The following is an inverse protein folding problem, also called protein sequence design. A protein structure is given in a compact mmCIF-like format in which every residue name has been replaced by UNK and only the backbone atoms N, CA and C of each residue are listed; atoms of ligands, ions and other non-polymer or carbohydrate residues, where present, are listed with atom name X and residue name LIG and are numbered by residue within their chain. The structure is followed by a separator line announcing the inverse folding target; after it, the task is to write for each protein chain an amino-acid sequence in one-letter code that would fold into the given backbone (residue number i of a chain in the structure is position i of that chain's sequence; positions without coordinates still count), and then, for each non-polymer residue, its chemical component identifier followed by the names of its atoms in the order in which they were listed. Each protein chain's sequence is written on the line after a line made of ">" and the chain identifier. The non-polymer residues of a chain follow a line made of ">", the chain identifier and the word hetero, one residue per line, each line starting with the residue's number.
data_IF_755852311080
#
_entry.id   IF_755852311080
#
_cell.length_a   1.000
_cell.length_b   1.000
_cell.length_c   1.000
_cell.angle_alpha   90.00
_cell.angle_beta   90.00
_cell.angle_gamma   90.00
#
_symmetry.space_group_name_H-M   'P 1'
#
loop_
_entity.id
_entity.type
_entity.pdbx_description
1 polymer ?
#
# COMPACT_ATOMS: atom_id res chain seq x y z
N UNK A 1 -20.46 16.74 2.41
CA UNK A 1 -19.42 15.74 2.97
C UNK A 1 -20.32 14.73 2.50
N UNK A 2 -21.75 14.13 2.95
CA UNK A 2 -21.94 12.89 2.89
C UNK A 2 -22.01 12.40 1.19
N UNK A 3 -22.45 13.42 0.60
CA UNK A 3 -22.73 14.01 -0.83
C UNK A 3 -21.98 13.78 -1.79
N UNK A 4 -20.46 14.41 -1.00
CA UNK A 4 -19.53 14.07 -1.73
C UNK A 4 -18.77 12.73 -1.95
N UNK A 5 -19.14 12.34 -0.60
CA UNK A 5 -18.14 10.88 -0.77
C UNK A 5 -19.08 9.90 -1.60
N UNK A 6 -20.61 10.04 -1.22
CA UNK A 6 -20.96 9.24 -2.51
C UNK A 6 -20.73 9.43 -4.01
N UNK A 7 -20.47 10.55 -4.64
CA UNK A 7 -20.10 11.11 -5.66
C UNK A 7 -18.96 10.39 -6.21
N UNK A 8 -17.90 10.29 -5.79
CA UNK A 8 -16.74 9.67 -5.85
C UNK A 8 -16.91 8.49 -5.34
N UNK A 9 -17.67 7.50 -4.68
CA UNK A 9 -17.96 6.15 -4.33
C UNK A 9 -18.80 5.72 -5.79
N UNK A 10 -19.84 6.69 -6.30
CA UNK A 10 -20.36 5.89 -7.24
C UNK A 10 -19.35 5.68 -8.86
N UNK A 11 -18.34 6.72 -8.76
CA UNK A 11 -17.60 6.38 -9.44
C UNK A 11 -16.78 5.27 -9.80
N UNK A 12 -15.92 4.85 -8.42
CA UNK A 12 -15.54 3.78 -8.42
C UNK A 12 -15.90 2.73 -8.37
N UNK A 13 -17.46 2.51 -7.85
CA UNK A 13 -18.10 1.16 -7.75
C UNK A 13 -18.42 0.49 -9.30
N UNK A 14 -18.44 2.06 -10.12
CA UNK A 14 -18.21 1.37 -11.85
C UNK A 14 -17.57 0.76 -12.19
N UNK A 15 -15.84 0.98 -11.56
CA UNK A 15 -14.82 -0.02 -11.51
C UNK A 15 -14.54 -1.06 -10.84
N UNK A 16 -15.85 -1.48 -10.12
CA UNK A 16 -15.75 -2.61 -9.59
C UNK A 16 -15.27 -2.41 -8.08
N UNK A 17 -15.13 -1.47 -7.74
CA UNK A 17 -14.88 -1.22 -6.42
C UNK A 17 -16.29 -1.78 -5.06
N UNK A 18 -16.28 -2.30 -4.28
CA UNK A 18 -17.21 -2.79 -3.07
C UNK A 18 -16.43 -1.43 -2.10
N UNK A 19 -18.00 -1.11 -1.45
CA UNK A 19 -17.94 0.09 -0.69
C UNK A 19 -18.43 -0.79 0.58
N UNK A 20 -17.74 -0.30 2.08
CA UNK A 20 -17.84 -0.84 3.41
C UNK A 20 -17.85 0.78 4.26
N UNK A 21 -18.98 0.84 4.49
CA UNK A 21 -18.72 2.80 4.92
C UNK A 21 -17.94 3.21 4.04
N UNK A 22 -16.96 3.85 5.32
CA UNK A 22 -16.06 4.94 3.68
C UNK A 22 -14.80 4.88 3.37
N UNK A 23 -14.53 3.59 3.23
CA UNK A 23 -14.04 2.53 2.77
C UNK A 23 -14.85 1.93 1.73
N UNK A 24 -13.42 2.30 0.35
CA UNK A 24 -14.26 1.39 -0.45
C UNK A 24 -12.66 0.53 -1.40
N UNK A 25 -12.77 -1.06 -2.05
CA UNK A 25 -11.83 -1.56 -1.82
C UNK A 25 -12.01 -2.08 -2.80
N UNK A 26 -10.89 -2.80 -3.92
CA UNK A 26 -11.34 -3.52 -5.04
C UNK A 26 -9.90 -4.43 -4.91
N UNK A 27 -9.84 -5.66 -5.05
CA UNK A 27 -9.35 -6.63 -5.67
C UNK A 27 -8.62 -6.11 -6.88
N UNK A 28 -7.37 -6.44 -7.38
CA UNK A 28 -6.85 -6.16 -8.80
C UNK A 28 -5.03 -7.15 -8.92
N UNK A 29 -5.44 -8.55 -8.88
CA UNK A 29 -4.15 -9.47 -9.22
C UNK A 29 -3.70 -9.66 -7.74
N UNK A 30 -2.45 -9.03 -7.47
CA UNK A 30 -2.24 -9.85 -6.20
C UNK A 30 -1.84 -8.55 -5.31
N UNK A 31 -2.65 -7.78 -5.14
CA UNK A 31 -3.27 -6.57 -5.05
C UNK A 31 -4.58 -6.01 -4.49
N UNK A 32 -4.84 -5.36 -3.30
CA UNK A 32 -5.82 -4.96 -3.07
C UNK A 32 -5.97 -3.35 -2.56
N UNK A 33 -6.28 -2.67 -3.85
CA UNK A 33 -6.46 -1.44 -4.39
C UNK A 33 -7.70 -0.56 -2.87
N UNK A 34 -6.90 0.25 -2.17
CA UNK A 34 -8.46 0.55 -1.22
C UNK A 34 -8.10 2.23 -1.62
N UNK A 35 -9.48 2.99 -1.67
CA UNK A 35 -9.63 4.37 -1.03
C UNK A 35 -10.34 4.75 0.56
N UNK A 36 -10.16 5.67 1.43
CA UNK A 36 -10.69 5.42 2.63
C UNK A 36 -10.71 6.84 2.61
N UNK A 37 -11.84 7.97 2.87
CA UNK A 37 -12.44 8.79 3.69
C UNK A 37 -12.56 9.14 4.90
N UNK A 38 -11.86 9.71 5.08
CA UNK A 38 -11.33 10.42 6.61
C UNK A 38 -12.10 11.33 7.08
N UNK A 39 -12.42 11.82 8.45
CA UNK A 39 -12.75 12.81 8.50
C UNK A 39 -12.70 13.21 9.93
N UNK A 40 -11.25 12.94 10.45
CA UNK A 40 -11.11 13.88 11.63
C UNK A 40 -11.20 15.59 11.80
N UNK A 41 -12.38 15.60 12.72
CA UNK A 41 -13.03 16.71 12.97
C UNK A 41 -14.19 17.38 11.75
N UNK A 42 -14.17 18.53 11.51
CA UNK A 42 -15.02 18.80 10.31
C UNK A 42 -14.19 18.99 8.99
N UNK A 43 -12.97 18.52 8.60
CA UNK A 43 -12.36 18.11 7.67
C UNK A 43 -12.33 16.37 6.45
N UNK A 44 -12.68 16.95 5.38
CA UNK A 44 -12.53 15.48 4.72
C UNK A 44 -10.85 15.53 3.57
N UNK A 45 -10.69 14.30 3.78
CA UNK A 45 -9.78 13.61 3.38
C UNK A 45 -10.28 12.13 2.26
N UNK A 46 -9.35 12.82 1.27
CA UNK A 46 -9.35 10.85 0.58
C UNK A 46 -8.04 10.67 0.67
N UNK A 47 -8.08 9.32 1.26
CA UNK A 47 -6.72 8.42 0.89
C UNK A 47 -6.48 7.08 0.09
N UNK A 48 -5.42 6.61 -0.67
CA UNK A 48 -5.34 5.50 -1.20
C UNK A 48 -4.52 4.38 -0.41
N UNK A 49 -4.44 3.31 -0.74
CA UNK A 49 -3.35 2.30 -0.44
C UNK A 49 -3.61 1.03 -1.18
N UNK A 50 -2.01 0.67 -1.36
CA UNK A 50 -2.08 -0.90 -2.03
C UNK A 50 -1.98 -1.48 -0.71
N UNK A 51 -2.99 -2.90 -0.96
CA UNK A 51 -2.22 -3.45 0.01
C UNK A 51 -1.23 -5.31 -0.74
N UNK A 52 -0.42 -5.48 -0.82
CA UNK A 52 -0.07 -6.60 -1.52
C UNK A 52 -0.54 -8.27 -0.80
N UNK A 53 -1.36 -8.67 -1.47
CA UNK A 53 -2.20 -10.09 -0.64
C UNK A 53 -0.89 -10.70 -0.12
N UNK A 54 0.87 -11.25 -0.46
CA UNK A 54 1.72 -11.82 0.07
C UNK A 54 2.26 -11.31 1.03
N UNK A 55 1.31 -10.35 1.50
CA UNK A 55 2.57 -9.53 2.81
C UNK A 55 1.56 -10.18 4.09
N UNK A 56 2.22 -9.95 5.18
CA UNK A 56 1.44 -10.01 6.24
C UNK A 56 0.68 -8.63 6.60
N UNK A 57 -0.84 -8.63 7.02
CA UNK A 57 -1.63 -7.06 7.21
C UNK A 57 -1.50 -7.34 8.60
N UNK A 58 -1.59 -6.59 9.30
CA UNK A 58 -2.17 -6.21 11.11
C UNK A 58 -3.29 -6.34 11.29
N UNK A 59 -3.99 -6.83 10.48
CA UNK A 59 -5.78 -6.86 10.59
C UNK A 59 -6.18 -5.38 10.33
N UNK A 60 -5.92 -4.56 10.19
CA UNK A 60 -6.75 -2.79 9.45
C UNK A 60 -6.23 -2.83 8.55
N UNK A 61 -6.78 -1.76 7.81
CA UNK A 61 -6.46 -1.12 6.40
C UNK A 61 -4.99 0.25 6.81
N UNK A 62 -3.89 -0.18 6.56
CA UNK A 62 -2.73 0.14 6.97
C UNK A 62 -2.73 0.80 5.75
N UNK A 63 -1.85 2.57 6.14
CA UNK A 63 -1.66 3.30 5.11
C UNK A 63 -0.26 3.19 4.41
N UNK A 64 0.09 2.15 4.75
CA UNK A 64 1.93 1.79 4.63
C UNK A 64 1.92 1.90 3.28
N UNK A 65 1.60 1.81 2.31
CA UNK A 65 2.00 1.67 0.93
C UNK A 65 0.50 2.98 -0.09
N UNK A 66 0.51 3.86 0.14
CA UNK A 66 0.04 4.60 0.29
C UNK A 66 -0.05 6.03 0.36
N UNK A 67 -1.00 7.13 0.25
CA UNK A 67 -0.90 8.20 1.22
C UNK A 67 -2.40 9.13 0.85
N UNK A 68 -2.36 10.42 1.53
CA UNK A 68 -3.68 11.36 1.54
C UNK A 68 -3.26 11.87 0.17
N UNK A 69 -4.30 11.94 -0.78
CA UNK A 69 -4.33 13.00 -2.33
C UNK A 69 -3.83 13.84 -1.87
N UNK A 70 -3.84 15.00 -0.72
CA UNK A 70 -3.62 16.64 -0.36
C UNK A 70 -1.84 16.60 -0.35
N UNK A 71 -1.39 15.10 -0.08
CA UNK A 71 0.27 15.07 0.23
C UNK A 71 0.61 14.65 -1.27
N UNK A 72 -0.48 14.47 -1.93
CA UNK A 72 0.24 13.49 -3.51
C UNK A 72 0.01 14.65 -4.70
N UNK A 73 -1.03 15.18 -4.25
CA UNK A 73 -1.48 16.21 -5.34
C UNK A 73 -1.77 17.41 -5.23
N UNK A 74 -0.98 18.45 -5.47
CA UNK A 74 -1.11 19.91 -4.50
C UNK A 74 -2.45 20.86 -4.95
N UNK A 75 -2.98 20.30 -6.26
CA UNK A 75 -4.13 20.59 -6.80
C UNK A 75 -5.43 20.16 -5.38
N UNK A 76 -4.98 19.00 -5.17
CA UNK A 76 -6.52 18.41 -4.11
C UNK A 76 -6.34 19.00 -2.49
N UNK A 77 -7.08 19.97 -2.59
CA UNK A 77 -7.21 20.86 -0.90
C UNK A 77 -7.53 19.66 0.13
N UNK A 78 -7.42 20.27 1.42
CA UNK A 78 -8.29 19.48 2.20
C UNK A 78 -9.61 20.10 2.47
N UNK A 79 -10.91 19.35 2.08
CA UNK A 79 -12.35 20.02 2.37
C UNK A 79 -13.04 20.13 3.67
N UNK A 80 -13.40 21.37 3.76
CA UNK A 80 -14.06 21.57 4.78
C UNK A 80 -15.32 21.69 5.00
N UNK A 81 -15.53 21.22 6.30
CA UNK A 81 -17.02 20.64 6.56
C UNK A 81 -18.08 21.67 6.12
N UNK A 82 -17.77 23.15 6.15
CA UNK A 82 -18.57 24.41 5.80
C UNK A 82 -18.38 24.66 3.99
N UNK A 83 -17.51 23.62 3.35
CA UNK A 83 -17.53 24.04 1.95
C UNK A 83 -18.72 24.45 1.26
N UNK A 84 -18.87 25.25 0.29
CA UNK A 84 -20.10 25.38 -0.31
C UNK A 84 -20.43 24.10 -1.31
N UNK A 85 -21.82 23.89 -1.96
CA UNK A 85 -21.88 22.60 -2.82
C UNK A 85 -21.09 22.82 -4.04
N UNK A 86 -20.71 24.04 -4.33
CA UNK A 86 -20.20 24.05 -5.31
C UNK A 86 -18.96 23.73 -5.17
N UNK A 87 -18.18 24.04 -4.20
CA UNK A 87 -16.64 23.82 -3.42
C UNK A 87 -16.64 22.10 -3.77
N UNK A 88 -18.04 21.60 -2.70
CA UNK A 88 -17.79 19.82 -2.93
C UNK A 88 -17.97 19.42 -4.54
N UNK A 89 -18.78 20.00 -4.87
CA UNK A 89 -18.63 19.36 -6.45
C UNK A 89 -17.55 19.37 -7.17
N UNK A 90 -16.67 20.50 -7.49
CA UNK A 90 -15.15 20.69 -8.09
C UNK A 90 -14.49 19.72 -7.15
N UNK A 91 -14.48 19.77 -6.07
CA UNK A 91 -12.88 19.23 -5.14
C UNK A 91 -13.72 17.58 -5.51
N UNK A 92 -15.09 16.99 -5.56
CA UNK A 92 -15.48 15.80 -6.43
C UNK A 92 -14.50 15.30 -7.53
N UNK A 93 -14.77 16.36 -8.63
CA UNK A 93 -14.27 16.13 -10.10
C UNK A 93 -12.59 16.10 -10.36
N UNK A 94 -12.03 17.17 -9.00
CA UNK A 94 -10.65 16.71 -9.23
C UNK A 94 -10.41 15.19 -8.45
N UNK A 95 -10.47 15.30 -7.40
CA UNK A 95 -10.18 14.14 -7.13
C UNK A 95 -11.23 12.88 -7.48
N UNK A 96 -11.84 12.57 -8.52
CA UNK A 96 -11.94 11.69 -9.52
C UNK A 96 -11.38 11.60 -10.66
N UNK A 97 -10.62 12.70 -10.89
CA UNK A 97 -9.45 12.75 -12.24
C UNK A 97 -8.22 12.45 -12.09
N UNK A 98 -7.81 12.73 -10.77
CA UNK A 98 -6.58 12.02 -10.33
C UNK A 98 -6.72 10.61 -10.00
N UNK A 99 -7.94 9.86 -9.69
CA UNK A 99 -8.03 8.60 -9.22
C UNK A 99 -7.83 7.96 -11.07
N UNK A 100 -8.69 8.21 -12.04
CA UNK A 100 -8.79 7.50 -13.17
C UNK A 100 -7.73 8.07 -13.95
N UNK A 101 -7.02 9.26 -13.95
CA UNK A 101 -5.37 9.58 -14.99
C UNK A 101 -4.38 9.34 -13.97
N UNK A 102 -4.45 8.77 -12.50
CA UNK A 102 -3.00 8.89 -12.24
C UNK A 102 -2.74 7.51 -10.98
N UNK A 103 -3.85 7.65 -10.19
CA UNK A 103 -3.64 6.24 -9.24
C UNK A 103 -3.92 5.17 -9.73
N UNK A 104 -4.95 5.10 -11.03
CA UNK A 104 -5.45 4.05 -11.72
C UNK A 104 -4.15 3.15 -12.61
N UNK A 105 -3.80 3.55 -13.18
CA UNK A 105 -3.07 3.50 -13.98
C UNK A 105 -1.58 3.34 -13.42
N UNK A 106 -1.38 3.58 -12.13
CA UNK A 106 -0.14 3.50 -11.42
C UNK A 106 -0.22 2.06 -10.23
N UNK A 107 -1.37 1.71 -10.45
CA UNK A 107 -1.91 0.67 -8.94
C UNK A 107 -1.91 -0.73 -10.29
N UNK A 108 -2.40 -0.58 -11.31
CA UNK A 108 -2.59 -1.35 -12.36
C UNK A 108 -1.40 -1.63 -12.98
N UNK A 109 -0.60 -0.37 -12.91
CA UNK A 109 0.81 -1.57 -13.04
C UNK A 109 1.74 -1.78 -12.39
N UNK A 110 1.16 -1.66 -10.85
CA UNK A 110 2.11 -2.60 -9.85
C UNK A 110 1.08 -3.88 -9.43
N UNK A 111 -0.13 -4.30 -10.31
CA UNK A 111 -0.73 -5.21 -9.50
C UNK A 111 -0.06 -6.14 -9.39
N UNK A 112 0.39 -6.90 -10.28
CA UNK A 112 1.26 -8.07 -10.05
C UNK A 112 2.53 -8.18 -9.20
N UNK A 113 2.98 -9.11 -8.99
CA UNK A 113 3.99 -9.39 -8.40
C UNK A 113 5.11 -8.80 -8.98
N UNK A 114 5.44 -9.22 -10.64
CA UNK A 114 6.73 -8.78 -11.62
C UNK A 114 6.70 -7.15 -11.42
N UNK A 115 5.38 -6.26 -11.77
CA UNK A 115 5.22 -5.28 -11.80
C UNK A 115 5.60 -4.80 -10.43
N UNK A 116 4.98 -4.63 -9.18
CA UNK A 116 5.92 -4.61 -8.10
C UNK A 116 7.20 -4.53 -7.96
N UNK A 117 7.75 -5.78 -8.26
CA UNK A 117 9.37 -5.87 -7.68
C UNK A 117 9.67 -4.87 -9.49
N UNK A 118 9.37 -4.69 -10.43
CA UNK A 118 9.52 -3.77 -11.17
C UNK A 118 9.56 -2.23 -10.79
N UNK A 119 8.76 -2.03 -9.95
CA UNK A 119 8.71 -0.89 -9.33
C UNK A 119 9.34 -0.26 -8.36
N UNK A 120 9.84 -1.27 -7.68
CA UNK A 120 10.46 -1.43 -6.12
C UNK A 120 12.25 -1.19 -6.87
N UNK A 121 12.26 -2.03 -7.94
CA UNK A 121 13.71 -2.33 -8.26
C UNK A 121 14.13 -0.54 -8.90
N UNK A 122 13.11 0.23 -9.18
CA UNK A 122 13.14 1.76 -9.67
C UNK A 122 13.77 2.39 -8.72
N UNK A 123 12.89 2.31 -7.78
CA UNK A 123 12.57 3.25 -6.44
C UNK A 123 13.87 2.70 -6.11
N UNK A 124 14.55 1.46 -5.48
CA UNK A 124 16.39 1.71 -5.61
C UNK A 124 17.49 2.48 -6.02
N UNK A 125 17.07 2.47 -7.44
CA UNK A 125 18.14 3.44 -8.12
C UNK A 125 16.91 4.48 -8.89
N UNK A 126 17.04 5.81 -7.88
CA UNK A 126 15.89 6.96 -8.55
C UNK A 126 16.56 7.71 -9.62
N UNK A 127 15.90 7.80 -10.73
CA UNK A 127 16.41 8.41 -11.25
C UNK A 127 14.91 9.35 -11.52
N UNK A 128 15.22 10.88 -11.69
CA UNK A 128 14.27 11.97 -11.57
C UNK A 128 13.12 11.22 -12.14
N UNK A 129 13.11 10.51 -13.20
CA UNK A 129 11.77 10.47 -13.88
C UNK A 129 11.13 9.14 -12.33
N UNK A 130 11.57 8.55 -12.23
CA UNK A 130 10.86 7.24 -11.04
C UNK A 130 10.31 8.03 -9.93
N UNK A 131 11.19 9.04 -9.20
CA UNK A 131 10.51 9.96 -8.15
C UNK A 131 9.18 10.39 -8.28
N UNK A 132 8.65 10.48 -9.87
CA UNK A 132 6.65 10.88 -9.83
C UNK A 132 5.95 9.91 -9.29
N UNK A 133 6.78 8.45 -9.62
CA UNK A 133 5.80 7.51 -9.21
C UNK A 133 5.93 6.68 -7.80
N UNK A 134 7.13 7.24 -6.84
CA UNK A 134 7.17 7.03 -5.84
C UNK A 134 6.70 7.91 -4.98
N UNK A 135 6.18 9.20 -5.19
CA UNK A 135 5.21 9.88 -4.22
C UNK A 135 3.57 9.15 -4.21
N UNK A 136 3.49 7.93 -5.21
CA UNK A 136 1.83 7.46 -4.37
C UNK A 136 1.81 6.58 -3.50
N UNK A 137 3.42 6.42 -3.45
CA UNK A 137 3.61 5.42 -2.09
C UNK A 137 4.54 6.11 -1.37
N UNK A 138 3.87 6.43 -0.27
CA UNK A 138 4.68 7.00 1.32
C UNK A 138 4.84 5.87 1.83
N UNK A 139 6.49 5.35 1.38
CA UNK A 139 6.33 4.39 2.38
C UNK A 139 7.92 4.45 2.91
N UNK A 140 8.33 4.31 3.83
CA UNK A 140 9.75 4.75 4.68
C UNK A 140 10.35 3.07 3.97
N UNK A 141 11.62 3.75 3.34
CA UNK A 141 13.16 2.73 2.67
C UNK A 141 12.83 1.61 3.69
N UNK A 142 12.81 1.34 4.70
CA UNK A 142 12.78 0.01 5.54
C UNK A 142 11.48 -1.02 5.09
N UNK A 143 9.95 -0.16 4.66
CA UNK A 143 9.19 -0.20 4.39
C UNK A 143 9.15 -1.28 3.18
N UNK A 144 9.38 -0.49 1.70
CA UNK A 144 9.83 -1.10 1.09
C UNK A 144 10.90 -1.75 0.65
N UNK A 145 11.63 -2.18 1.22
CA UNK A 145 13.01 -3.29 1.46
C UNK A 145 12.10 -4.29 2.18
N UNK A 146 11.48 -4.30 3.03
CA UNK A 146 10.31 -5.54 3.47
C UNK A 146 9.26 -5.85 2.57
N UNK A 147 8.90 -4.80 1.92
CA UNK A 147 7.76 -5.21 0.36
C UNK A 147 8.83 -6.41 -0.50
N UNK A 148 9.82 -5.83 -0.97
CA UNK A 148 11.11 -6.49 -1.88
C UNK A 148 11.21 -8.11 -1.16
N UNK A 149 11.27 -8.59 0.04
CA UNK A 149 11.67 -9.32 0.68
C UNK A 149 9.87 -10.60 0.40
N UNK A 150 8.68 -9.76 0.98
CA UNK A 150 7.63 -10.78 0.57
C UNK A 150 7.59 -10.83 -0.74
N UNK A 151 7.48 -9.91 -1.70
CA UNK A 151 7.62 -10.49 -3.30
C UNK A 151 8.35 -11.18 -3.57
N UNK A 152 9.68 -11.31 -2.94
CA UNK A 152 10.52 -12.25 -3.68
C UNK A 152 10.73 -13.49 -3.30
N UNK A 153 10.00 -13.62 -1.83
CA UNK A 153 9.09 -15.12 -1.23
C UNK A 153 7.83 -15.45 -2.42
N UNK A 154 7.01 -14.63 -2.28
CA UNK A 154 5.88 -14.79 -3.01
C UNK A 154 6.05 -15.63 -4.25
N UNK A 155 7.26 -14.89 -5.51
CA UNK A 155 7.71 -14.91 -6.53
C UNK A 155 9.06 -16.60 -6.80
N UNK A 156 8.82 -17.09 -5.01
CA UNK A 156 9.89 -18.42 -5.19
C UNK A 156 11.64 -17.87 -5.63
N UNK A 157 11.75 -16.64 -5.57
CA UNK A 157 13.25 -15.72 -5.49
C UNK A 157 14.04 -15.86 -4.21
N UNK A 158 14.02 -17.10 -3.40
CA UNK A 158 14.60 -16.83 -2.04
C UNK A 158 15.71 -16.91 -2.10
N UNK A 159 16.79 -16.57 -2.61
CA UNK A 159 18.09 -15.82 -2.49
C UNK A 159 18.08 -14.07 -2.56
N UNK A 160 16.82 -13.47 -3.39
CA UNK A 160 17.37 -12.28 -3.17
C UNK A 160 15.82 -11.96 -2.37
N UNK A 161 14.96 -12.90 -1.61
CA UNK A 161 14.73 -12.97 -0.44
C UNK A 161 15.59 -12.28 1.00
N UNK A 162 16.22 -13.31 0.91
CA UNK A 162 17.62 -13.61 1.40
C UNK A 162 18.22 -12.04 1.72
N UNK A 163 18.65 -11.69 0.74
CA UNK A 163 19.54 -10.30 0.67
C UNK A 163 18.24 -9.38 1.36
N UNK A 164 17.43 -8.87 0.82
CA UNK A 164 16.62 -7.75 1.45
C UNK A 164 16.03 -8.29 2.37
N UNK A 165 16.04 -9.43 2.97
CA UNK A 165 15.59 -9.51 4.51
C UNK A 165 17.16 -9.20 5.68
N UNK A 166 18.38 -9.57 4.56
CA UNK A 166 19.45 -9.14 6.02
C UNK A 166 19.82 -7.35 5.73
N UNK A 167 19.61 -6.98 4.36
CA UNK A 167 19.07 -5.51 4.40
C UNK A 167 18.12 -4.54 5.17
N UNK A 168 17.42 -5.45 5.42
CA UNK A 168 16.12 -4.52 6.09
C UNK A 168 16.52 -4.71 8.09
N UNK A 169 17.12 -6.24 8.35
CA UNK A 169 17.79 -5.53 9.72
C UNK A 169 18.82 -4.94 10.10
N UNK A 170 19.85 -4.98 8.82
CA UNK A 170 21.13 -3.83 8.86
C UNK A 170 20.19 -2.34 8.76
N UNK A 171 19.55 -2.35 7.95
CA UNK A 171 18.67 -0.45 7.85
C UNK A 171 18.48 -0.56 9.45
N UNK A 172 17.25 -1.30 9.80
CA UNK A 172 16.70 -0.98 11.00
C UNK A 172 17.68 -0.79 12.32
N UNK A 173 18.64 -1.42 12.31
CA UNK A 173 19.73 -1.45 13.56
C UNK A 173 20.79 0.11 13.44
N UNK A 174 20.73 0.48 11.94
CA UNK A 174 21.71 1.56 11.77
C UNK A 174 21.43 2.82 11.58
N UNK A 175 19.89 2.91 11.36
CA UNK A 175 19.55 3.92 10.97
C UNK A 175 19.05 5.20 12.16
N UNK A 176 19.32 4.39 13.43
CA UNK A 176 19.27 5.66 14.38
C UNK A 176 18.12 6.35 14.96
N UNK A 177 17.13 5.80 13.81
CA UNK A 177 15.37 6.42 14.32
C UNK A 177 14.48 5.31 15.29
N UNK A 178 15.12 4.48 15.34
CA UNK A 178 14.10 3.74 15.94
C UNK A 178 14.57 3.35 17.69
N UNK A 179 13.96 3.20 18.74
CA UNK A 179 14.48 2.82 20.00
C UNK A 179 14.48 1.28 19.83
N UNK A 180 15.87 0.63 20.64
CA UNK A 180 15.95 -0.55 20.83
C UNK A 180 14.67 -1.52 20.70
N UNK A 181 13.96 -0.77 21.56
CA UNK A 181 12.81 -1.58 21.44
C UNK A 181 12.09 -2.17 20.77
N UNK A 182 11.95 -1.18 19.28
CA UNK A 182 10.92 -0.73 18.84
C UNK A 182 11.70 -1.74 17.57
N UNK A 183 13.00 -1.82 17.46
CA UNK A 183 14.50 -1.90 16.54
C UNK A 183 14.02 -3.49 16.70
N UNK A 184 14.39 -4.20 17.81
CA UNK A 184 13.84 -5.90 18.38
C UNK A 184 12.51 -5.42 17.83
N UNK A 185 11.32 -5.59 18.37
CA UNK A 185 10.15 -6.23 17.47
C UNK A 185 10.15 -5.88 15.72
N UNK A 186 10.01 -4.96 15.71
CA UNK A 186 10.25 -5.01 14.13
C UNK A 186 11.12 -6.29 13.26
N UNK A 187 11.99 -6.03 13.89
CA UNK A 187 13.20 -7.52 13.60
C UNK A 187 12.83 -8.74 13.86
N UNK A 188 12.32 -9.28 14.65
CA UNK A 188 11.86 -10.68 14.79
C UNK A 188 10.56 -11.31 14.27
N UNK A 189 10.29 -11.24 13.47
CA UNK A 189 9.62 -12.02 12.54
C UNK A 189 10.22 -12.05 11.15
N UNK A 190 10.99 -11.20 10.71
CA UNK A 190 12.14 -10.65 9.88
C UNK A 190 13.57 -12.44 10.03
N UNK A 191 13.90 -11.93 11.27
CA UNK A 191 14.98 -13.05 11.65
C UNK A 191 14.32 -14.31 11.46
N UNK A 192 13.14 -14.60 11.89
CA UNK A 192 12.33 -16.16 11.84
C UNK A 192 12.30 -16.51 10.10
N UNK A 193 12.04 -15.13 9.36
CA UNK A 193 11.69 -15.74 7.74
C UNK A 193 13.67 -15.92 7.57
N UNK A 194 14.49 -15.61 7.77
CA UNK A 194 15.75 -15.30 7.31
C UNK A 194 16.22 -17.19 7.86
N UNK A 195 15.97 -17.44 8.92
CA UNK A 195 16.18 -18.81 9.41
C UNK A 195 15.31 -19.76 8.53
N UNK A 196 14.28 -19.32 7.89
CA UNK A 196 13.87 -20.99 7.09
C UNK A 196 14.44 -20.59 5.74
N UNK A 197 14.82 -19.22 5.86
CA UNK A 197 15.61 -19.28 4.20
C UNK A 197 16.69 -19.82 3.93
N UNK A 198 17.65 -19.96 5.23
CA UNK A 198 19.21 -20.13 5.34
C UNK A 198 18.83 -21.98 5.75
N UNK A 199 17.93 -22.25 6.08
CA UNK A 199 17.27 -23.71 6.43
C UNK A 199 16.51 -24.29 5.48
N UNK A 200 16.94 -23.44 4.00
CA UNK A 200 15.95 -24.24 2.61
C UNK A 200 14.61 -24.87 3.54
N UNK A 201 13.83 -24.43 4.08
CA UNK A 201 12.46 -24.19 4.50
C UNK A 201 11.55 -23.86 3.23
N UNK A 202 11.83 -23.95 1.97
CA UNK A 202 10.55 -23.24 0.73
C UNK A 202 9.23 -23.42 1.30
N UNK A 203 8.79 -24.83 1.44
CA UNK A 203 7.80 -25.31 1.81
C UNK A 203 6.85 -24.46 2.33
N UNK A 204 7.50 -24.24 3.76
CA UNK A 204 7.01 -23.46 5.34
C UNK A 204 6.78 -21.87 4.59
N UNK A 205 7.94 -21.48 3.98
CA UNK A 205 7.99 -20.32 3.28
C UNK A 205 6.25 -19.82 1.93
N UNK A 206 6.38 -20.81 1.22
CA UNK A 206 5.13 -20.97 0.68
C UNK A 206 3.61 -20.92 0.94
N UNK A 207 3.95 -22.07 2.08
CA UNK A 207 2.49 -21.96 3.42
C UNK A 207 2.24 -20.88 3.72
N UNK A 208 2.88 -19.87 4.29
CA UNK A 208 3.03 -18.62 4.93
C UNK A 208 2.91 -18.21 3.58
N UNK A 209 3.24 -17.54 3.44
CA UNK A 209 2.48 -16.39 1.89
C UNK A 209 0.82 -17.04 1.39
N UNK A 210 0.66 -18.25 1.32
CA UNK A 210 -0.69 -18.76 1.00
C UNK A 210 -1.75 -18.33 2.37
N UNK A 211 -1.16 -18.35 3.96
CA UNK A 211 -1.79 -18.29 4.79
C UNK A 211 -2.34 -16.24 4.81
N UNK A 212 -0.45 -15.25 4.57
CA UNK A 212 -1.41 -14.17 4.22
C UNK A 212 -2.20 -13.76 3.30
N UNK A 213 -2.14 -14.63 1.85
CA UNK A 213 -3.36 -14.22 0.83
C UNK A 213 -4.38 -14.25 1.31
N UNK A 214 -4.76 -16.16 2.39
CA UNK A 214 -6.16 -15.98 2.69
C UNK A 214 -6.54 -14.97 3.31
N UNK A 215 -5.66 -15.13 4.90
CA UNK A 215 -5.81 -13.40 5.25
C UNK A 215 -6.46 -12.06 5.01
N UNK A 216 -5.64 -11.32 4.12
CA UNK A 216 -5.18 -10.41 3.45
C UNK A 216 -7.24 -10.53 2.40
N UNK A 217 -7.38 -11.50 2.15
CA UNK A 217 -9.17 -11.53 1.13
C UNK A 217 -9.60 -11.86 2.40
N UNK A 218 -9.90 -12.60 3.26
CA UNK A 218 -11.13 -12.86 4.32
C UNK A 218 -10.99 -11.49 4.77
N UNK A 219 -10.08 -10.49 5.07
CA UNK A 219 -10.15 -9.06 5.76
C UNK A 219 -11.09 -8.18 4.67
N UNK A 220 -10.80 -8.69 3.50
CA UNK A 220 -11.50 -7.65 2.58
C UNK A 220 -12.99 -8.71 1.93
N UNK A 221 -13.48 -8.95 2.74
CA UNK A 221 -14.41 -10.54 2.23
C UNK A 221 -14.56 -10.86 0.80
N UNK A 222 -13.58 -10.74 0.29
CA UNK A 222 -13.15 -11.54 -1.03
C UNK A 222 -13.10 -13.10 -0.94
N UNK A 223 -14.64 -13.79 -1.11
CA UNK A 223 -14.45 -15.37 -1.06
C UNK A 223 -14.53 -16.12 -2.34
#
# INVERSE_FOLDING_TARGET
>A
MKQTIEKVAAELQTKGYKKRKTVLYRKCNDIIIVYAFERPSDLLYVQFCVIPLYAPNPGYVYYTYGGRFNNIFDDVPVLPGNASEAEKAEWSDIVIGHINNSIEPFCNAISSADGMKAFLKKTSCPSVADWKMSKYINATPDNLILLTMYCSIFQREFPEALIAAKEYISDINNNGIYTAAVASKKVKDVKEIISMLEGEQYDYLNELCSKWIRENLELFHFH
#
